data_IF_886701306578
#
_entry.id   IF_886701306578
#
_cell.length_a   1.000
_cell.length_b   1.000
_cell.length_c   1.000
_cell.angle_alpha   90.00
_cell.angle_beta   90.00
_cell.angle_gamma   90.00
#
_symmetry.space_group_name_H-M   'P 1'
#
loop_
_entity.id
_entity.type
_entity.pdbx_description
1 polymer ?
#
# COMPACT_ATOMS: atom_id res chain seq x y z
N UNK A 1 -13.49 -17.84 12.15
CA UNK A 1 -12.38 -17.57 10.64
C UNK A 1 -11.76 -16.22 11.12
N UNK A 2 -9.95 -16.07 11.45
CA UNK A 2 -9.52 -14.85 11.73
C UNK A 2 -9.25 -14.29 9.82
N UNK A 3 -9.73 -13.16 9.72
CA UNK A 3 -8.85 -12.72 8.66
C UNK A 3 -7.68 -12.40 8.55
N UNK A 4 -7.02 -13.41 8.14
CA UNK A 4 -5.91 -13.10 7.03
C UNK A 4 -5.60 -12.21 5.75
N UNK A 5 -4.89 -10.97 6.19
CA UNK A 5 -4.98 -10.09 4.89
C UNK A 5 -3.72 -10.06 4.40
N UNK A 6 -3.22 -9.52 3.46
CA UNK A 6 -2.34 -8.89 2.99
C UNK A 6 -2.51 -7.17 2.23
N UNK A 7 -1.30 -6.55 2.16
CA UNK A 7 -1.55 -5.09 1.74
C UNK A 7 -0.56 -4.91 0.71
N UNK A 8 -0.95 -4.23 -0.65
CA UNK A 8 0.24 -3.98 -1.43
C UNK A 8 0.09 -2.56 -1.86
N UNK A 9 1.02 -1.42 -1.97
CA UNK A 9 0.93 -0.58 -2.20
C UNK A 9 1.04 -0.35 -3.95
N UNK A 10 0.89 -0.25 -4.98
CA UNK A 10 0.65 0.27 -6.32
C UNK A 10 0.74 1.89 -6.64
N UNK A 11 2.02 2.35 -7.01
CA UNK A 11 2.10 4.41 -7.14
C UNK A 11 2.01 3.98 -8.87
N UNK A 12 1.38 4.95 -9.41
CA UNK A 12 1.36 4.84 -10.80
C UNK A 12 2.56 5.77 -11.19
N UNK A 13 3.51 5.45 -12.16
CA UNK A 13 4.54 6.62 -12.92
C UNK A 13 3.98 7.78 -12.92
N UNK A 14 4.14 8.94 -13.19
CA UNK A 14 3.94 10.18 -14.26
C UNK A 14 4.50 10.03 -15.37
N UNK A 15 3.82 10.68 -16.17
CA UNK A 15 4.56 11.51 -17.60
C UNK A 15 3.55 10.02 -18.51
N UNK A 16 2.60 9.53 -17.97
CA UNK A 16 1.51 8.45 -18.90
C UNK A 16 2.16 7.45 -19.39
N UNK A 17 3.33 6.57 -17.96
CA UNK A 17 4.08 5.55 -18.36
C UNK A 17 2.84 4.65 -18.23
N UNK A 18 1.79 4.56 -17.60
CA UNK A 18 0.73 4.02 -16.87
C UNK A 18 -0.46 4.17 -17.55
N UNK A 19 -0.64 3.82 -19.03
CA UNK A 19 -1.78 4.73 -19.87
C UNK A 19 -2.69 3.50 -19.90
N UNK A 20 -2.48 1.96 -19.64
CA UNK A 20 -3.50 1.14 -20.34
C UNK A 20 -3.68 -0.07 -18.94
N UNK A 21 -4.53 -0.72 -18.99
CA UNK A 21 -4.84 -1.61 -18.03
C UNK A 21 -3.48 -3.13 -18.11
N UNK A 22 -3.41 -3.46 -19.29
CA UNK A 22 -1.74 -4.39 -19.65
C UNK A 22 -0.58 -3.73 -18.48
N UNK A 23 -0.44 -1.95 -18.63
CA UNK A 23 0.73 -1.56 -18.07
C UNK A 23 0.20 -1.62 -16.39
N UNK A 24 -0.52 -1.29 -16.28
CA UNK A 24 -0.97 -1.08 -14.84
C UNK A 24 -0.97 -2.86 -14.35
N UNK A 25 -1.05 -3.66 -14.92
CA UNK A 25 -1.30 -5.35 -14.42
C UNK A 25 -0.16 -5.20 -14.31
N UNK A 26 1.04 -4.90 -14.73
CA UNK A 26 2.36 -5.13 -15.12
C UNK A 26 3.15 -3.87 -13.77
N UNK A 27 2.32 -3.40 -13.42
CA UNK A 27 2.97 -2.51 -12.13
C UNK A 27 1.75 -3.16 -11.22
N UNK A 28 0.80 -3.35 -11.15
CA UNK A 28 0.52 -4.24 -9.58
C UNK A 28 1.28 -5.51 -9.32
N UNK A 29 2.16 -6.41 -10.31
CA UNK A 29 2.51 -7.42 -10.06
C UNK A 29 3.70 -7.20 -9.68
N UNK A 30 4.45 -6.08 -9.71
CA UNK A 30 5.81 -5.85 -9.89
C UNK A 30 5.69 -5.43 -8.00
N UNK A 31 4.37 -4.82 -7.60
CA UNK A 31 3.60 -4.42 -6.32
C UNK A 31 3.78 -5.42 -5.37
N UNK A 32 3.09 -6.61 -6.32
CA UNK A 32 3.23 -7.86 -5.10
C UNK A 32 4.38 -8.45 -5.05
N UNK A 33 5.15 -8.21 -6.14
CA UNK A 33 7.16 -9.04 -5.67
C UNK A 33 7.85 -8.32 -4.62
N UNK A 34 7.66 -7.23 -4.78
CA UNK A 34 7.84 -5.88 -4.34
C UNK A 34 7.56 -6.18 -2.50
N UNK A 35 6.35 -6.62 -2.26
CA UNK A 35 5.57 -6.67 -0.67
C UNK A 35 6.23 -7.73 -0.44
N UNK A 36 7.12 -8.55 -1.26
CA UNK A 36 7.40 -10.59 -0.97
C UNK A 36 6.64 -11.58 -0.25
N UNK A 37 4.90 -11.26 -0.81
CA UNK A 37 4.10 -11.96 -0.37
C UNK A 37 3.90 -13.31 -1.06
N UNK A 38 4.48 -13.62 -2.10
CA UNK A 38 4.87 -14.35 -2.68
C UNK A 38 6.13 -15.20 -1.74
N UNK A 39 6.86 -15.09 -1.25
CA UNK A 39 8.00 -15.69 -0.67
C UNK A 39 7.29 -16.15 0.64
N UNK A 40 6.42 -14.97 0.88
CA UNK A 40 5.77 -15.58 3.06
C UNK A 40 4.60 -16.40 2.07
N UNK A 41 4.23 -16.44 1.19
CA UNK A 41 3.09 -17.66 0.84
C UNK A 41 4.02 -19.00 0.62
N UNK A 42 4.96 -18.81 0.17
CA UNK A 42 5.52 -20.59 0.08
C UNK A 42 6.56 -20.90 1.06
N UNK A 43 7.11 -19.64 1.95
CA UNK A 43 7.76 -20.11 3.60
C UNK A 43 6.20 -21.07 4.44
N UNK A 44 4.82 -19.95 4.05
CA UNK A 44 3.91 -20.77 4.96
C UNK A 44 3.40 -21.84 4.22
N UNK A 45 3.45 -22.40 3.04
CA UNK A 45 3.32 -23.42 2.58
C UNK A 45 4.29 -24.45 2.96
N UNK A 46 5.46 -24.47 3.00
CA UNK A 46 6.81 -25.17 3.64
C UNK A 46 6.22 -25.31 4.97
N UNK A 47 6.32 -24.38 5.83
CA UNK A 47 5.47 -24.81 7.26
C UNK A 47 4.66 -25.50 7.51
N UNK A 48 3.51 -25.59 7.03
CA UNK A 48 2.27 -25.99 6.99
C UNK A 48 2.77 -27.75 7.14
N UNK A 49 3.60 -27.86 5.71
CA UNK A 49 3.90 -29.17 5.36
C UNK A 49 4.74 -29.71 6.31
N UNK A 50 5.90 -28.97 6.64
CA UNK A 50 7.17 -29.49 7.58
C UNK A 50 5.89 -29.68 8.89
N UNK A 51 5.06 -28.59 9.53
CA UNK A 51 4.54 -29.27 10.27
C UNK A 51 3.86 -30.58 10.84
N UNK A 52 3.00 -30.87 9.53
CA UNK A 52 2.78 -32.47 9.23
C UNK A 52 3.76 -33.28 9.54
N UNK A 53 4.72 -32.90 8.75
CA UNK A 53 5.70 -34.27 8.61
C UNK A 53 7.09 -34.28 9.74
N UNK A 54 7.22 -33.47 9.96
CA UNK A 54 8.53 -33.38 11.10
C UNK A 54 8.05 -32.61 12.47
N UNK A 55 7.07 -33.37 13.47
CA UNK A 55 6.57 -32.62 14.43
C UNK A 55 7.92 -32.35 15.63
N UNK A 56 8.61 -32.64 15.30
CA UNK A 56 9.67 -32.88 16.47
C UNK A 56 9.93 -31.32 16.58
N UNK A 57 10.69 -30.47 15.14
CA UNK A 57 11.20 -30.29 14.25
C UNK A 57 10.30 -28.77 14.72
N UNK A 58 9.23 -28.75 14.83
CA UNK A 58 8.48 -26.91 15.58
C UNK A 58 9.28 -26.32 17.03
N UNK A 59 9.60 -27.29 17.81
CA UNK A 59 9.74 -26.90 19.26
C UNK A 59 11.37 -25.90 18.64
N UNK A 60 11.86 -26.08 18.09
CA UNK A 60 13.17 -25.50 17.30
C UNK A 60 12.85 -24.71 16.34
N UNK A 61 11.85 -24.64 16.15
CA UNK A 61 11.60 -23.44 14.92
C UNK A 61 10.64 -22.24 15.76
N UNK A 62 10.09 -22.59 16.42
CA UNK A 62 9.13 -21.58 18.03
C UNK A 62 10.18 -20.91 18.68
N UNK A 63 11.24 -21.71 18.90
CA UNK A 63 12.21 -20.66 19.44
C UNK A 63 13.05 -19.48 18.53
N UNK A 64 12.99 -19.31 17.28
CA UNK A 64 13.27 -18.61 16.19
C UNK A 64 12.33 -17.26 15.79
N UNK A 65 12.55 -16.01 15.34
CA UNK A 65 12.13 -15.06 14.61
C UNK A 65 11.42 -15.41 13.84
N UNK A 66 9.97 -14.76 13.29
CA UNK A 66 9.71 -14.57 11.93
C UNK A 66 10.18 -14.67 10.86
N UNK A 67 10.84 -13.74 10.77
CA UNK A 67 11.62 -13.19 9.92
C UNK A 67 13.12 -14.30 9.39
N UNK A 68 13.83 -14.92 10.40
CA UNK A 68 14.59 -15.88 10.26
C UNK A 68 13.97 -17.21 9.81
N UNK A 69 12.43 -17.97 10.51
CA UNK A 69 12.19 -18.79 9.57
C UNK A 69 11.69 -18.37 8.71
N UNK A 70 11.12 -16.88 8.01
CA UNK A 70 10.55 -17.37 7.02
C UNK A 70 11.44 -17.56 5.62
N UNK A 71 13.35 -16.60 6.10
CA UNK A 71 14.02 -16.70 5.50
C UNK A 71 14.58 -17.70 4.89
N UNK A 72 15.00 -18.87 6.14
CA UNK A 72 15.58 -20.08 6.20
C UNK A 72 14.26 -21.55 5.47
N UNK A 73 13.13 -20.68 5.48
CA UNK A 73 12.14 -22.09 4.83
C UNK A 73 11.97 -21.29 3.46
N UNK A 74 12.95 -20.28 2.78
CA UNK A 74 12.59 -19.50 1.39
C UNK A 74 14.19 -20.26 1.05
N UNK A 75 15.22 -20.76 2.08
CA UNK A 75 16.34 -21.57 1.55
C UNK A 75 16.99 -22.67 1.31
N UNK A 76 17.24 -23.65 0.19
CA UNK A 76 17.22 -25.11 0.14
C UNK A 76 18.64 -25.77 1.11
N UNK A 77 19.75 -25.04 1.16
CA UNK A 77 20.66 -25.26 2.45
C UNK A 77 20.23 -25.12 3.44
N UNK A 78 19.43 -23.91 4.05
CA UNK A 78 19.18 -24.43 5.44
C UNK A 78 18.07 -25.01 5.88
N UNK A 79 17.15 -25.42 4.60
CA UNK A 79 15.53 -26.82 4.99
C UNK A 79 16.97 -28.06 4.62
N UNK A 80 18.11 -28.41 3.93
CA UNK A 80 17.96 -29.30 4.00
C UNK A 80 19.24 -29.95 5.26
N UNK A 81 20.30 -28.54 5.83
CA UNK A 81 21.22 -27.94 7.12
C UNK A 81 20.24 -28.72 8.26
N UNK A 82 18.79 -28.53 8.27
CA UNK A 82 17.62 -28.85 9.07
C UNK A 82 17.31 -30.56 8.96
N UNK A 83 17.90 -31.35 8.05
CA UNK A 83 17.28 -32.65 8.12
C UNK A 83 16.24 -32.77 7.36
N UNK A 84 15.11 -31.49 6.64
CA UNK A 84 13.96 -31.91 6.00
C UNK A 84 14.18 -32.42 4.60
N UNK A 85 13.44 -32.99 4.47
CA UNK A 85 13.40 -33.58 2.62
C UNK A 85 12.41 -32.58 1.95
N UNK A 86 13.08 -31.70 1.02
CA UNK A 86 12.36 -30.89 -0.01
C UNK A 86 11.25 -31.13 -0.33
N UNK A 87 11.70 -32.69 -1.62
CA UNK A 87 10.86 -33.14 -2.03
C UNK A 87 9.59 -33.88 -1.68
N UNK A 88 9.71 -33.98 -0.47
CA UNK A 88 8.87 -34.92 0.51
C UNK A 88 7.38 -33.19 0.70
N UNK A 89 8.53 -32.10 0.98
CA UNK A 89 7.69 -31.38 1.32
C UNK A 89 6.69 -30.14 0.54
N UNK A 90 7.14 -30.99 -0.89
CA UNK A 90 6.29 -30.08 -2.46
C UNK A 90 5.41 -31.10 -2.54
N UNK A 91 6.09 -32.65 -2.73
CA UNK A 91 4.80 -33.39 -2.63
C UNK A 91 3.46 -32.72 -1.59
N UNK A 92 3.81 -32.82 -0.27
CA UNK A 92 2.66 -32.47 0.83
C UNK A 92 1.97 -31.08 -0.38
N UNK A 93 2.78 -29.78 -0.38
CA UNK A 93 1.99 -28.56 -1.14
C UNK A 93 1.27 -29.20 -1.82
N UNK A 94 1.81 -30.00 -3.04
CA UNK A 94 1.05 -30.72 -4.31
C UNK A 94 -0.52 -31.09 -3.76
N UNK A 95 -0.56 -31.44 -2.49
CA UNK A 95 -1.91 -31.93 -2.23
C UNK A 95 -3.09 -30.88 -1.49
N UNK A 96 -2.36 -29.59 -1.24
CA UNK A 96 -3.28 -29.02 -1.06
C UNK A 96 -4.76 -28.22 -2.07
N UNK A 97 -5.88 -28.55 -1.38
CA UNK A 97 -6.84 -28.57 -2.20
C UNK A 97 -7.24 -27.05 -3.14
N UNK A 98 -6.65 -25.56 -3.03
CA UNK A 98 -6.28 -24.80 -3.42
C UNK A 98 -5.54 -24.54 -4.59
N UNK A 99 -4.72 -25.73 -4.87
CA UNK A 99 -3.62 -25.75 -5.53
C UNK A 99 -4.45 -26.36 -6.90
N UNK A 100 -4.82 -27.52 -6.41
CA UNK A 100 -5.63 -28.91 -7.75
C UNK A 100 -5.75 -27.67 -8.79
N UNK A 101 -6.59 -26.97 -9.00
CA UNK A 101 -7.34 -26.32 -9.97
C UNK A 101 -5.91 -25.12 -11.01
N UNK A 102 -4.65 -25.62 -10.74
CA UNK A 102 -3.92 -24.51 -11.10
C UNK A 102 -3.27 -25.38 -12.30
N UNK A 103 -3.04 -24.56 -13.62
CA UNK A 103 -2.55 -24.69 -14.77
C UNK A 103 -1.25 -25.50 -14.69
N UNK A 104 -0.47 -26.53 -15.29
CA UNK A 104 0.63 -27.50 -15.45
C UNK A 104 1.59 -26.48 -15.68
N UNK A 105 1.55 -25.38 -16.29
CA UNK A 105 2.90 -24.49 -15.95
C UNK A 105 2.82 -23.64 -15.21
N UNK A 106 2.05 -23.63 -13.84
CA UNK A 106 2.23 -22.43 -13.06
C UNK A 106 3.26 -22.53 -12.16
N UNK A 107 3.91 -21.64 -11.46
CA UNK A 107 5.84 -21.66 -11.13
C UNK A 107 5.53 -23.18 -10.02
N UNK A 108 4.81 -23.46 -9.12
CA UNK A 108 5.25 -24.21 -8.03
C UNK A 108 4.96 -25.44 -8.95
N UNK A 109 4.28 -25.86 -10.06
CA UNK A 109 4.40 -27.51 -10.84
C UNK A 109 5.72 -27.22 -11.55
N UNK A 110 6.63 -26.22 -11.57
CA UNK A 110 7.80 -26.96 -12.33
C UNK A 110 8.55 -28.11 -11.76
N UNK A 111 8.55 -28.92 -12.49
CA UNK A 111 9.15 -30.29 -12.36
C UNK A 111 8.46 -31.34 -11.23
N UNK A 112 6.89 -30.99 -11.21
CA UNK A 112 5.88 -32.14 -10.38
C UNK A 112 6.68 -33.79 -10.95
N UNK A 113 6.60 -33.51 -12.51
CA UNK A 113 6.51 -34.88 -12.93
C UNK A 113 7.57 -35.54 -13.35
N UNK A 114 9.06 -34.80 -12.56
CA UNK A 114 10.43 -35.03 -12.99
C UNK A 114 10.59 -35.79 -11.34
N UNK A 115 11.88 -36.70 -11.80
CA UNK A 115 12.23 -37.14 -10.69
C UNK A 115 12.91 -36.08 -9.15
N UNK A 116 13.75 -35.31 -9.78
CA UNK A 116 13.78 -34.06 -8.99
C UNK A 116 12.97 -32.97 -9.06
N UNK A 117 12.65 -32.07 -7.95
CA UNK A 117 11.68 -30.99 -8.21
C UNK A 117 12.86 -30.17 -7.69
N UNK A 118 13.11 -28.96 -9.10
CA UNK A 118 13.36 -27.96 -8.23
C UNK A 118 12.85 -26.98 -7.14
N UNK A 119 13.77 -25.99 -6.22
CA UNK A 119 13.27 -25.47 -5.27
C UNK A 119 12.82 -24.32 -5.39
N UNK A 120 11.39 -24.03 -5.83
CA UNK A 120 10.67 -23.15 -6.33
C UNK A 120 10.93 -21.38 -5.23
N UNK A 121 10.92 -20.54 -5.86
CA UNK A 121 11.14 -19.06 -4.85
C UNK A 121 10.24 -18.03 -5.44
N UNK A 122 10.37 -16.75 -5.12
CA UNK A 122 9.61 -15.90 -5.57
C UNK A 122 9.96 -15.32 -7.02
N UNK A 123 11.51 -15.13 -7.48
CA UNK A 123 12.16 -15.02 -8.59
C UNK A 123 11.32 -16.23 -9.70
N UNK A 124 10.82 -17.35 -9.09
CA UNK A 124 10.52 -18.37 -10.21
C UNK A 124 8.98 -17.56 -10.98
N UNK A 125 8.22 -17.14 -9.89
CA UNK A 125 7.10 -16.47 -10.46
C UNK A 125 7.53 -14.97 -11.41
N UNK A 126 8.01 -14.10 -11.24
CA UNK A 126 8.79 -12.91 -11.65
C UNK A 126 9.06 -13.88 -13.06
N UNK A 127 9.77 -14.89 -13.31
CA UNK A 127 10.22 -15.30 -14.68
C UNK A 127 8.95 -15.49 -15.44
N UNK A 128 8.13 -16.60 -14.96
CA UNK A 128 6.88 -17.39 -15.43
C UNK A 128 6.11 -15.96 -15.81
N UNK A 129 5.83 -14.65 -15.10
CA UNK A 129 5.38 -13.51 -15.61
C UNK A 129 5.38 -12.93 -16.56
N UNK A 130 6.77 -12.61 -16.65
CA UNK A 130 7.54 -11.78 -17.55
C UNK A 130 8.09 -12.34 -18.79
N UNK A 131 8.18 -13.87 -18.51
CA UNK A 131 9.05 -14.30 -20.29
C UNK A 131 8.17 -15.72 -20.41
N UNK A 132 7.03 -16.25 -20.28
CA UNK A 132 5.99 -17.16 -19.95
C UNK A 132 4.89 -16.98 -20.66
N UNK A 133 4.09 -15.81 -19.86
CA UNK A 133 3.58 -14.98 -20.22
C UNK A 133 3.50 -14.19 -21.43
N UNK A 134 2.13 -14.53 -22.49
CA UNK A 134 2.90 -13.56 -23.82
C UNK A 134 2.08 -12.53 -23.57
N UNK A 135 0.43 -13.38 -23.36
CA UNK A 135 -0.65 -12.50 -23.67
C UNK A 135 -1.61 -11.59 -22.40
N UNK A 136 -1.88 -10.48 -22.78
CA UNK A 136 -2.51 -9.72 -21.71
C UNK A 136 -3.70 -10.67 -20.82
N UNK A 137 -4.65 -11.24 -21.58
CA UNK A 137 -5.45 -12.61 -21.07
C UNK A 137 -4.52 -13.36 -20.02
N UNK A 138 -3.59 -14.05 -20.44
CA UNK A 138 -2.81 -14.95 -19.52
C UNK A 138 -2.52 -14.56 -18.24
N UNK A 139 -1.46 -13.00 -18.39
CA UNK A 139 -1.73 -12.39 -17.42
C UNK A 139 -2.24 -12.01 -16.79
N UNK A 140 -3.80 -12.05 -17.06
CA UNK A 140 -4.97 -11.29 -16.19
C UNK A 140 -5.49 -12.67 -15.51
N UNK A 141 -5.48 -13.79 -16.28
CA UNK A 141 -5.89 -14.98 -15.37
C UNK A 141 -4.50 -15.27 -14.40
N UNK A 142 -3.79 -15.19 -14.81
CA UNK A 142 -2.44 -15.80 -13.66
C UNK A 142 -2.28 -14.77 -12.37
N UNK A 143 -2.74 -13.13 -12.51
CA UNK A 143 -3.02 -12.30 -11.12
C UNK A 143 -4.36 -12.52 -10.65
N UNK A 144 -5.27 -13.22 -11.57
CA UNK A 144 -6.83 -12.80 -10.88
C UNK A 144 -7.73 -14.03 -10.29
N UNK A 145 -6.79 -14.99 -10.81
CA UNK A 145 -7.16 -16.44 -10.34
C UNK A 145 -5.95 -17.41 -10.01
N UNK A 146 -4.97 -17.58 -10.30
CA UNK A 146 -4.15 -18.44 -10.28
C UNK A 146 -3.24 -17.70 -8.74
N UNK A 147 -2.93 -16.69 -9.08
CA UNK A 147 -2.38 -15.88 -7.47
C UNK A 147 -3.07 -15.83 -6.48
N UNK A 148 -4.75 -16.09 -6.94
CA UNK A 148 -5.86 -15.79 -5.37
C UNK A 148 -5.41 -17.26 -4.86
N UNK A 149 -5.79 -18.34 -6.07
CA UNK A 149 -5.64 -19.78 -5.38
C UNK A 149 -4.47 -20.01 -4.69
N UNK A 150 -3.36 -19.54 -4.89
CA UNK A 150 -2.13 -19.90 -4.37
C UNK A 150 -2.07 -18.99 -3.07
N UNK A 151 -2.65 -17.69 -2.80
CA UNK A 151 -2.78 -17.27 -1.75
C UNK A 151 -4.00 -17.71 -0.79
N UNK A 152 -4.97 -17.97 -1.29
CA UNK A 152 -5.80 -19.18 -0.80
C UNK A 152 -5.14 -20.12 0.46
N UNK A 153 -4.14 -20.96 -0.44
CA UNK A 153 -3.63 -22.56 0.00
C UNK A 153 -2.49 -21.90 1.00
N UNK A 154 -1.88 -20.65 1.03
CA UNK A 154 -1.19 -19.98 2.39
C UNK A 154 -1.60 -19.33 3.28
N UNK A 155 -3.65 -19.71 2.77
CA UNK A 155 -4.28 -19.34 4.46
C UNK A 155 -4.87 -17.71 4.27
N UNK A 156 -4.30 -16.87 3.34
CA UNK A 156 -4.75 -15.68 3.05
C UNK A 156 -6.53 -16.13 2.24
N UNK A 157 -7.06 -15.12 3.32
CA UNK A 157 -8.52 -15.11 2.76
C UNK A 157 -9.08 -13.28 2.01
N UNK A 158 -8.29 -12.80 1.79
CA UNK A 158 -8.39 -11.44 1.06
C UNK A 158 -7.08 -10.35 1.03
N UNK A 159 -7.18 -9.59 0.69
CA UNK A 159 -5.94 -8.28 0.10
C UNK A 159 -6.56 -7.02 0.15
N UNK A 160 -5.60 -6.01 0.14
CA UNK A 160 -6.09 -4.99 0.42
C UNK A 160 -5.00 -4.30 -0.65
N UNK A 161 -5.64 -3.68 -2.10
CA UNK A 161 -4.69 -2.88 -2.77
C UNK A 161 -5.11 -1.49 -2.61
N UNK A 162 -3.52 -0.75 -2.67
CA UNK A 162 -4.09 0.80 -2.22
C UNK A 162 -2.85 1.78 -3.71
N UNK A 163 -3.80 1.61 -4.39
CA UNK A 163 -4.07 2.32 -5.62
C UNK A 163 -3.77 3.94 -5.51
N UNK A 164 -2.44 4.37 -4.95
CA UNK A 164 -2.07 5.80 -4.57
C UNK A 164 -1.89 7.07 -6.32
N UNK A 165 -1.84 8.05 -5.75
CA UNK A 165 -2.47 9.18 -7.19
C UNK A 165 -2.95 8.55 -8.46
N UNK A 166 -3.61 8.05 -8.30
CA UNK A 166 -4.57 7.33 -9.39
C UNK A 166 -4.97 8.23 -10.61
N UNK A 167 -4.99 9.21 -10.81
CA UNK A 167 -4.92 10.38 -11.62
C UNK A 167 -4.03 10.20 -12.94
N UNK A 168 -2.70 9.41 -12.58
CA UNK A 168 -1.34 9.70 -13.38
C UNK A 168 -1.92 8.73 -14.46
N UNK A 169 -2.63 7.66 -14.03
CA UNK A 169 -3.48 6.41 -14.93
C UNK A 169 -4.31 7.71 -16.15
N UNK A 170 -5.20 7.82 -15.53
CA UNK A 170 -6.45 8.73 -16.75
C UNK A 170 -5.86 9.95 -17.12
N UNK A 171 -5.24 10.87 -16.66
CA UNK A 171 -4.39 12.18 -17.07
C UNK A 171 -3.85 12.60 -18.34
N UNK A 172 -3.50 10.66 -19.03
CA UNK A 172 -2.76 11.25 -20.30
C UNK A 172 -3.47 10.11 -21.52
N UNK A 173 -4.53 9.58 -20.99
CA UNK A 173 -5.44 8.82 -21.89
C UNK A 173 -6.09 9.38 -22.02
N UNK A 174 -6.72 8.76 -23.86
CA UNK A 174 -7.70 9.46 -24.58
C UNK A 174 -9.21 8.48 -23.74
N UNK A 175 -10.08 9.48 -24.39
CA UNK A 175 -11.44 8.93 -23.94
C UNK A 175 -11.96 7.34 -23.94
N UNK A 176 -11.52 6.48 -25.14
CA UNK A 176 -11.63 5.20 -25.18
C UNK A 176 -10.50 4.76 -23.97
N UNK A 177 -9.39 5.64 -24.21
CA UNK A 177 -8.42 4.69 -23.26
C UNK A 177 -9.14 4.22 -22.14
N UNK A 178 -9.58 5.86 -21.26
CA UNK A 178 -10.20 5.99 -20.00
C UNK A 178 -11.50 4.89 -20.08
N UNK A 179 -12.09 4.40 -21.06
CA UNK A 179 -13.58 3.56 -21.05
C UNK A 179 -12.90 1.80 -20.93
N UNK A 180 -11.68 1.76 -21.94
CA UNK A 180 -11.26 0.39 -21.68
C UNK A 180 -10.90 -0.13 -20.75
N UNK A 181 -9.89 0.76 -20.11
CA UNK A 181 -9.38 0.99 -18.63
C UNK A 181 -10.67 0.29 -17.75
N UNK A 182 -11.17 1.20 -17.36
CA UNK A 182 -12.64 0.80 -16.35
C UNK A 182 -13.31 -0.54 -16.97
N UNK A 183 -13.12 -0.63 -17.81
CA UNK A 183 -14.37 -2.27 -18.10
C UNK A 183 -13.37 -3.02 -18.09
N UNK A 184 -11.84 -3.03 -18.15
CA UNK A 184 -10.91 -3.88 -17.60
C UNK A 184 -10.92 -4.24 -16.31
N UNK A 185 -10.75 -3.12 -15.54
CA UNK A 185 -11.19 -3.15 -14.13
C UNK A 185 -12.08 -3.76 -13.82
N UNK A 186 -13.41 -3.04 -14.11
CA UNK A 186 -14.70 -3.82 -13.74
C UNK A 186 -14.90 -5.46 -13.99
N UNK A 187 -13.77 -6.46 -15.06
CA UNK A 187 -14.07 -7.52 -16.04
C UNK A 187 -13.41 -8.32 -14.38
N UNK A 188 -12.12 -7.71 -14.04
CA UNK A 188 -11.52 -8.27 -13.29
C UNK A 188 -12.00 -8.11 -11.51
N UNK A 189 -12.50 -7.26 -10.98
CA UNK A 189 -13.27 -6.93 -10.29
C UNK A 189 -14.83 -7.45 -9.52
N UNK A 190 -15.82 -7.58 -10.90
CA UNK A 190 -17.08 -7.70 -10.27
C UNK A 190 -17.82 -8.52 -11.70
N UNK A 191 -16.90 -8.52 -12.85
CA UNK A 191 -18.06 -9.54 -13.45
C UNK A 191 -17.58 -11.23 -13.64
N UNK A 192 -17.42 -11.42 -12.76
CA UNK A 192 -17.60 -13.23 -12.68
C UNK A 192 -16.58 -13.56 -13.49
N UNK A 193 -15.64 -13.36 -14.44
CA UNK A 193 -14.38 -13.65 -15.13
C UNK A 193 -13.24 -14.40 -14.60
N UNK A 194 -13.04 -13.91 -13.37
CA UNK A 194 -11.84 -14.39 -12.96
C UNK A 194 -12.35 -14.72 -11.73
N UNK A 195 -11.20 -15.68 -10.86
CA UNK A 195 -11.56 -16.33 -8.99
C UNK A 195 -11.80 -14.52 -8.47
N UNK A 196 -11.27 -13.82 -8.39
CA UNK A 196 -11.11 -12.61 -7.80
C UNK A 196 -12.48 -11.88 -7.43
N UNK A 197 -13.06 -11.99 -8.76
CA UNK A 197 -14.10 -10.75 -8.91
C UNK A 197 -15.38 -11.86 -8.18
N UNK A 198 -15.33 -13.08 -8.71
CA UNK A 198 -16.33 -14.34 -8.07
C UNK A 198 -16.64 -14.29 -6.29
N UNK A 199 -14.85 -14.12 -6.05
CA UNK A 199 -14.95 -14.20 -3.92
C UNK A 199 -14.37 -12.86 -3.23
N UNK A 200 -14.44 -11.93 -4.27
CA UNK A 200 -14.01 -10.87 -3.86
C UNK A 200 -12.40 -10.52 -2.86
N UNK A 201 -11.21 -11.19 -3.46
CA UNK A 201 -10.03 -11.19 -3.17
C UNK A 201 -9.57 -10.08 -2.91
N UNK A 202 -9.45 -9.67 -3.76
CA UNK A 202 -8.57 -8.34 -3.87
C UNK A 202 -9.69 -6.71 -3.77
N UNK A 203 -9.38 -6.45 -2.67
CA UNK A 203 -10.07 -4.72 -2.24
C UNK A 203 -9.01 -3.84 -2.52
N UNK A 204 -9.28 -3.45 -4.01
CA UNK A 204 -8.78 -2.03 -4.58
C UNK A 204 -8.91 -0.91 -4.16
N UNK A 205 -8.38 -0.46 -3.56
CA UNK A 205 -8.82 1.19 -2.64
C UNK A 205 -8.22 2.02 -3.67
N UNK A 206 -8.65 2.93 -4.49
CA UNK A 206 -8.13 3.80 -5.14
C UNK A 206 -8.33 5.13 -4.12
N UNK A 207 -7.29 5.92 -4.86
CA UNK A 207 -6.81 7.33 -3.64
C UNK A 207 -6.80 8.88 -5.01
N UNK A 208 -8.07 9.69 -5.03
CA UNK A 208 -8.70 9.85 -5.80
C UNK A 208 -8.25 11.75 -5.44
N UNK A 209 -7.42 12.20 -6.34
CA UNK A 209 -7.15 14.07 -5.81
C UNK A 209 -8.41 14.17 -6.40
N UNK A 210 -8.82 15.51 -6.10
CA UNK A 210 -9.98 16.87 -6.52
C UNK A 210 -9.73 16.58 -8.12
N UNK A 211 -11.06 16.52 -8.30
CA UNK A 211 -11.14 16.79 -9.91
C UNK A 211 -11.02 15.22 -10.81
N UNK A 212 -10.20 14.06 -10.37
CA UNK A 212 -10.36 13.37 -10.48
C UNK A 212 -11.91 12.30 -11.42
N UNK A 213 -12.53 12.05 -10.09
CA UNK A 213 -13.72 11.73 -10.20
C UNK A 213 -14.50 12.40 -11.53
N UNK A 214 -14.28 13.68 -12.13
CA UNK A 214 -15.21 14.29 -12.87
C UNK A 214 -14.27 14.03 -14.07
N UNK A 215 -12.81 13.61 -14.10
CA UNK A 215 -12.04 13.31 -15.53
C UNK A 215 -12.32 12.32 -15.43
N UNK A 216 -12.68 10.90 -15.72
CA UNK A 216 -13.23 9.67 -15.71
C UNK A 216 -14.68 9.43 -15.44
N UNK A 217 -15.61 10.17 -14.60
CA UNK A 217 -16.91 10.09 -14.82
C UNK A 217 -17.56 9.62 -16.26
N UNK A 218 -17.09 9.74 -17.25
CA UNK A 218 -18.16 9.12 -18.73
C UNK A 218 -17.40 7.78 -18.88
N UNK A 219 -16.61 8.09 -18.96
CA UNK A 219 -15.96 6.24 -19.01
C UNK A 219 -16.04 5.20 -18.16
N UNK A 220 -16.67 5.67 -16.46
CA UNK A 220 -16.71 4.92 -15.76
C UNK A 220 -18.11 4.67 -16.00
N UNK A 221 -19.07 5.81 -15.95
CA UNK A 221 -20.49 5.14 -16.73
C UNK A 221 -20.37 4.58 -17.66
N UNK A 222 -19.65 4.70 -18.48
CA UNK A 222 -20.16 3.82 -20.22
C UNK A 222 -19.42 2.49 -19.73
N UNK A 223 -18.59 2.48 -18.94
CA UNK A 223 -17.97 0.82 -18.64
C UNK A 223 -18.91 -0.05 -17.91
N UNK A 224 -20.58 0.65 -17.45
CA UNK A 224 -21.36 0.06 -16.70
C UNK A 224 -20.86 0.01 -15.11
N UNK A 225 -19.53 0.47 -14.56
CA UNK A 225 -18.67 1.02 -13.57
C UNK A 225 -19.28 1.64 -12.59
N UNK A 226 -20.19 2.71 -12.29
CA UNK A 226 -21.26 3.12 -11.89
C UNK A 226 -22.32 2.37 -10.91
N UNK A 227 -22.77 1.53 -11.97
CA UNK A 227 -24.22 0.27 -10.81
C UNK A 227 -23.08 -0.14 -10.29
N UNK A 228 -21.80 -0.24 -10.29
CA UNK A 228 -20.95 -1.61 -9.18
C UNK A 228 -20.26 -0.69 -8.19
N UNK A 229 -19.84 0.44 -8.37
CA UNK A 229 -18.93 1.14 -7.70
C UNK A 229 -18.88 2.71 -7.92
N UNK A 230 -20.03 3.39 -7.95
CA UNK A 230 -20.47 4.59 -8.27
C UNK A 230 -18.99 5.52 -7.69
N UNK A 231 -18.57 6.89 -8.75
CA UNK A 231 -18.03 7.43 -8.70
C UNK A 231 -18.40 8.72 -7.94
N UNK A 232 -19.17 9.30 -8.85
CA UNK A 232 -19.63 10.39 -8.47
C UNK A 232 -20.23 10.73 -7.05
N UNK A 233 -19.57 11.77 -6.53
CA UNK A 233 -20.29 12.35 -5.24
C UNK A 233 -21.73 12.53 -5.18
N UNK A 234 -22.44 12.69 -6.51
CA UNK A 234 -23.59 13.41 -6.14
C UNK A 234 -24.65 11.55 -5.96
N UNK A 235 -24.16 10.70 -5.61
CA UNK A 235 -24.62 9.58 -5.22
C UNK A 235 -24.00 8.95 -4.28
N UNK A 236 -24.97 8.84 -2.88
CA UNK A 236 -24.55 8.34 -1.79
C UNK A 236 -24.51 6.60 -2.10
N UNK A 237 -22.85 6.62 -2.01
CA UNK A 237 -21.84 4.94 -2.49
C UNK A 237 -21.60 4.92 -1.85
N UNK A 238 -21.14 3.45 -1.00
CA UNK A 238 -20.76 3.14 0.01
C UNK A 238 -19.03 2.57 -0.10
N UNK A 239 -19.32 2.70 -1.78
CA UNK A 239 -17.63 2.52 -2.06
C UNK A 239 -16.88 3.86 -2.18
N UNK A 240 -17.47 5.44 -2.16
CA UNK A 240 -16.33 6.56 -2.16
C UNK A 240 -16.74 6.68 -0.74
N UNK A 241 -15.55 7.36 0.01
CA UNK A 241 -14.65 7.68 1.29
C UNK A 241 -14.61 8.87 1.23
N UNK A 242 -15.56 9.98 1.00
CA UNK A 242 -15.04 11.65 0.85
C UNK A 242 -13.63 12.02 2.41
N UNK A 243 -13.09 12.96 2.05
CA UNK A 243 -11.97 13.31 2.56
C UNK A 243 -12.09 14.59 2.82
N UNK A 244 -12.95 14.85 3.99
CA UNK A 244 -13.47 16.07 4.37
C UNK A 244 -12.25 17.13 4.84
N UNK A 245 -12.56 18.75 4.21
CA UNK A 245 -10.74 19.35 5.12
C UNK A 245 -11.54 19.45 6.45
N UNK A 246 -10.26 19.94 7.02
CA UNK A 246 -10.25 19.66 8.13
C UNK A 246 -11.09 20.75 9.06
N UNK A 247 -11.44 20.80 10.33
CA UNK A 247 -12.01 22.04 10.92
C UNK A 247 -11.21 22.70 12.23
N UNK A 248 -11.56 23.36 13.27
CA UNK A 248 -10.90 23.98 13.81
C UNK A 248 -10.11 23.26 15.18
N UNK A 249 -10.83 22.08 15.13
CA UNK A 249 -10.31 21.33 16.64
C UNK A 249 -9.24 20.15 15.96
N UNK A 250 -9.69 19.89 14.65
CA UNK A 250 -8.52 19.37 13.77
C UNK A 250 -7.30 19.92 13.38
N UNK A 251 -7.45 21.09 13.64
CA UNK A 251 -6.28 22.36 13.23
C UNK A 251 -5.24 22.24 14.20
N UNK A 252 -6.09 22.30 16.10
CA UNK A 252 -5.44 22.29 16.85
C UNK A 252 -5.08 21.36 17.44
N UNK A 253 -5.93 19.84 16.70
CA UNK A 253 -5.26 18.50 17.45
C UNK A 253 -3.86 18.39 16.36
N UNK A 254 -4.13 18.62 15.24
CA UNK A 254 -2.81 18.37 14.41
C UNK A 254 -1.37 19.39 14.89
N UNK A 255 -1.16 20.64 15.16
CA UNK A 255 -0.63 21.31 15.66
C UNK A 255 0.36 20.91 16.88
N UNK A 256 -1.05 20.08 17.79
CA UNK A 256 -0.40 19.66 19.26
C UNK A 256 0.33 18.55 19.26
N UNK A 257 0.17 17.63 18.05
CA UNK A 257 0.68 16.55 17.82
C UNK A 257 1.91 16.23 17.57
N UNK A 258 2.01 17.74 16.68
CA UNK A 258 3.34 18.18 15.73
C UNK A 258 4.49 18.54 16.53
N UNK A 259 3.96 19.54 17.83
CA UNK A 259 4.61 20.02 18.64
C UNK A 259 5.08 19.22 19.66
N UNK A 260 4.31 18.72 20.09
CA UNK A 260 4.52 17.64 20.86
C UNK A 260 5.54 16.24 20.61
N UNK A 261 5.52 15.95 19.60
CA UNK A 261 6.62 15.56 18.98
C UNK A 261 8.22 15.79 18.90
N UNK A 262 8.01 16.96 18.04
CA UNK A 262 9.31 17.33 17.60
C UNK A 262 9.77 18.95 18.61
N UNK A 263 9.48 18.33 19.70
CA UNK A 263 9.68 19.79 20.96
C UNK A 263 11.32 19.29 21.54
N UNK A 264 11.96 19.98 21.39
CA UNK A 264 13.36 19.01 22.50
C UNK A 264 13.20 19.32 24.21
N UNK A 265 11.80 20.55 24.66
CA UNK A 265 11.43 20.38 26.08
C UNK A 265 10.24 20.22 26.00
N UNK A 266 9.98 19.01 26.56
CA UNK A 266 9.17 18.06 26.97
C UNK A 266 8.20 18.77 28.19
N UNK A 267 8.80 19.56 28.65
CA UNK A 267 7.85 20.00 29.93
C UNK A 267 7.55 21.72 29.77
N UNK A 268 6.79 21.73 29.11
CA UNK A 268 5.85 23.20 29.17
C UNK A 268 4.57 22.53 29.41
N UNK A 269 4.05 23.51 30.18
CA UNK A 269 2.08 23.87 30.47
C UNK A 269 1.36 23.48 29.94
N UNK A 270 2.14 24.52 28.37
CA UNK A 270 0.97 24.94 27.25
C UNK A 270 1.26 23.49 26.26
N UNK A 271 0.41 22.91 25.73
CA UNK A 271 1.13 22.47 24.66
C UNK A 271 1.19 22.40 23.29
N UNK A 272 0.15 23.99 23.27
CA UNK A 272 0.88 24.76 22.17
C UNK A 272 1.50 26.10 21.80
N UNK A 273 2.42 26.03 22.87
CA UNK A 273 3.45 26.94 22.90
C UNK A 273 4.04 26.66 21.75
N UNK A 274 4.71 28.21 20.74
CA UNK A 274 4.35 29.07 21.53
C UNK A 274 2.65 29.96 20.71
N UNK A 275 2.28 28.94 19.86
CA UNK A 275 0.79 29.59 19.71
C UNK A 275 0.06 29.68 20.49
N UNK A 276 -0.71 30.72 20.44
CA UNK A 276 -2.20 30.13 21.17
C UNK A 276 -3.33 29.79 20.30
N UNK A 277 -4.56 29.38 20.97
CA UNK A 277 -5.55 28.51 20.60
C UNK A 277 -6.00 29.36 19.17
N UNK A 278 -5.80 30.62 19.25
CA UNK A 278 -6.35 31.57 18.48
C UNK A 278 -5.81 31.84 17.48
N UNK A 279 -4.63 31.78 17.19
CA UNK A 279 -3.66 32.11 16.29
C UNK A 279 -3.52 30.50 15.37
N UNK A 280 -3.64 29.95 15.69
CA UNK A 280 -3.73 28.05 15.54
C UNK A 280 -5.41 28.05 14.74
N UNK A 281 -6.49 28.36 15.32
CA UNK A 281 -7.83 28.76 14.53
C UNK A 281 -7.61 29.64 13.23
N UNK A 282 -6.87 30.80 13.23
CA UNK A 282 -6.36 31.54 12.09
C UNK A 282 -5.66 31.25 11.13
N UNK A 283 -4.85 30.19 11.87
CA UNK A 283 -3.55 29.28 10.53
C UNK A 283 -4.59 28.25 9.52
N UNK A 284 -5.58 27.86 10.95
CA UNK A 284 -6.62 26.63 10.15
C UNK A 284 -7.44 27.55 8.67
N UNK A 285 -8.01 28.21 9.21
CA UNK A 285 -8.89 29.87 8.10
C UNK A 285 -8.57 29.48 7.47
N UNK A 286 -6.91 30.40 7.41
CA UNK A 286 -5.98 31.08 6.31
C UNK A 286 -5.48 30.07 4.98
N UNK A 287 -5.46 28.52 5.84
CA UNK A 287 -4.73 27.71 5.32
C UNK A 287 -6.26 26.80 4.31
N UNK A 288 -7.28 27.07 4.04
CA UNK A 288 -8.37 26.46 3.98
C UNK A 288 -8.74 25.26 4.81
N UNK A 289 -8.31 25.02 6.29
CA UNK A 289 -8.07 23.48 6.73
C UNK A 289 -7.59 22.61 6.21
N UNK A 290 -6.57 23.27 5.23
CA UNK A 290 -5.31 22.19 4.24
C UNK A 290 -4.46 21.51 5.28
N UNK A 291 -4.21 20.17 5.44
CA UNK A 291 -3.30 20.12 6.37
C UNK A 291 -1.43 20.58 6.48
N UNK A 292 -1.13 20.12 4.82
CA UNK A 292 0.08 20.98 4.86
C UNK A 292 0.23 22.12 4.55
N UNK A 293 -1.02 23.39 4.12
CA UNK A 293 -0.78 24.71 4.31
C UNK A 293 -0.93 25.04 5.87
N UNK A 294 -1.27 24.44 6.26
CA UNK A 294 -1.61 24.89 8.06
C UNK A 294 -0.19 24.30 8.67
N UNK A 295 0.52 22.91 8.41
CA UNK A 295 1.94 22.76 8.81
C UNK A 295 3.05 23.67 8.21
N UNK A 296 3.21 24.07 6.79
CA UNK A 296 4.05 25.23 6.46
C UNK A 296 3.90 26.37 6.63
N UNK A 297 2.46 26.96 6.98
CA UNK A 297 2.33 28.31 7.98
C UNK A 297 2.78 28.14 9.18
N UNK A 298 2.59 26.96 9.64
CA UNK A 298 3.18 26.89 11.36
C UNK A 298 4.81 27.28 11.14
N UNK A 299 4.79 25.98 10.19
CA UNK A 299 6.47 26.22 10.09
C UNK A 299 7.25 27.88 10.07
N UNK A 300 6.71 28.36 8.59
CA UNK A 300 7.18 29.74 8.39
C UNK A 300 6.93 30.86 9.50
N UNK A 301 5.81 30.67 10.67
CA UNK A 301 6.06 31.50 11.46
C UNK A 301 6.32 30.92 12.59
N UNK A 302 6.99 29.82 12.79
CA UNK A 302 7.91 29.51 14.03
C UNK A 302 9.04 29.60 13.59
N UNK A 303 9.84 29.82 12.40
CA UNK A 303 11.11 29.90 11.76
C UNK A 303 11.05 32.08 11.83
N UNK A 304 10.12 32.43 11.68
CA UNK A 304 10.59 34.05 11.75
C UNK A 304 10.16 34.20 13.04
N UNK A 305 9.49 33.49 13.95
CA UNK A 305 9.54 34.06 15.42
C UNK A 305 10.82 33.58 16.55
N UNK A 306 11.86 33.02 15.77
CA UNK A 306 13.20 32.48 16.12
C UNK A 306 13.85 33.45 15.61
N UNK A 307 13.62 34.10 14.75
CA UNK A 307 15.08 34.67 13.90
C UNK A 307 14.63 35.94 14.66
N UNK A 308 13.46 36.67 15.46
CA UNK A 308 13.46 38.03 16.49
C UNK A 308 13.88 37.87 17.87
N UNK A 309 14.81 39.03 18.51
CA UNK A 309 15.20 38.97 19.47
C UNK A 309 14.87 38.53 20.54
N UNK A 310 15.40 38.21 21.63
CA UNK A 310 15.31 36.95 22.42
C UNK A 310 14.02 37.74 23.76
N UNK A 311 14.80 38.82 23.67
CA UNK A 311 14.18 39.99 24.54
C UNK A 311 12.48 39.73 24.13
N UNK A 312 11.96 39.54 23.17
CA UNK A 312 10.50 39.61 22.67
C UNK A 312 9.81 38.65 22.55
N UNK A 313 10.38 37.36 23.14
CA UNK A 313 9.81 35.86 23.41
C UNK A 313 8.19 35.83 22.58
N UNK A 314 7.80 35.30 21.36
CA UNK A 314 7.21 36.10 21.18
C UNK A 314 6.10 35.50 20.86
N UNK A 315 5.13 35.52 21.96
CA UNK A 315 3.69 34.14 21.85
C UNK A 315 3.04 34.64 20.19
N UNK A 316 3.10 33.13 19.49
CA UNK A 316 2.72 33.65 18.25
C UNK A 316 0.84 33.56 18.64
N UNK A 317 0.42 34.89 18.39
CA UNK A 317 -1.25 34.85 18.10
C UNK A 317 -2.02 35.72 17.28
N UNK A 318 -3.04 35.64 17.28
CA UNK A 318 -3.85 35.81 16.06
C UNK A 318 -3.47 37.35 15.08
N UNK A 319 -2.97 38.28 15.83
CA UNK A 319 -2.40 39.32 15.15
C UNK A 319 -0.83 39.20 14.49
N UNK A 320 -0.34 38.41 15.39
CA UNK A 320 1.06 37.88 14.51
C UNK A 320 0.67 37.16 13.38
N UNK A 321 -0.10 36.24 13.52
CA UNK A 321 -0.47 35.27 12.28
C UNK A 321 -1.18 36.39 11.23
N UNK A 322 -2.22 37.30 11.33
CA UNK A 322 -2.61 37.94 10.06
C UNK A 322 -1.27 39.19 9.62
N UNK A 323 -0.36 39.65 10.83
CA UNK A 323 0.64 41.10 10.01
C UNK A 323 1.58 39.85 9.46
N UNK A 324 2.06 38.74 9.73
CA UNK A 324 2.55 37.76 8.76
C UNK A 324 1.90 36.96 7.84
N UNK A 325 1.03 37.31 7.11
CA UNK A 325 0.30 36.65 6.21
C UNK A 325 1.29 36.73 5.04
N UNK A 326 0.75 35.96 4.25
CA UNK A 326 2.01 35.49 2.63
C UNK A 326 3.38 35.21 2.47
N UNK A 327 4.10 35.15 4.01
CA UNK A 327 5.46 34.24 3.52
C UNK A 327 5.94 33.00 3.28
N UNK A 328 4.55 32.38 2.87
CA UNK A 328 4.20 31.00 1.96
C UNK A 328 5.44 31.23 0.81
N UNK A 329 5.54 32.11 0.33
CA UNK A 329 6.13 32.41 -0.91
C UNK A 329 7.62 33.39 -1.24
N UNK A 330 8.23 32.88 0.13
CA UNK A 330 9.96 32.91 0.03
C UNK A 330 10.40 32.39 -1.33
N UNK A 331 11.13 33.21 -1.98
CA UNK A 331 12.24 32.27 -3.05
C UNK A 331 13.41 32.00 -2.23
N UNK A 332 13.84 31.11 -1.97
CA UNK A 332 14.83 30.41 -2.11
C UNK A 332 15.60 29.71 -0.93
N UNK A 333 14.82 29.42 -0.36
CA UNK A 333 15.43 28.26 1.12
C UNK A 333 14.71 26.90 0.56
N UNK A 334 15.78 25.83 -0.32
CA UNK A 334 15.10 24.48 -0.31
C UNK A 334 14.89 23.66 0.95
N UNK A 335 13.65 23.45 1.17
CA UNK A 335 13.26 22.57 2.00
C UNK A 335 13.69 21.18 1.59
N UNK A 336 14.66 20.75 2.66
CA UNK A 336 14.81 19.20 2.40
C UNK A 336 14.26 18.55 1.73
N UNK A 337 14.64 18.05 0.42
CA UNK A 337 13.56 16.97 0.32
C UNK A 337 13.04 15.60 1.49
N UNK A 338 11.79 15.61 1.10
CA UNK A 338 11.48 14.60 2.01
C UNK A 338 12.56 13.19 1.86
N UNK A 339 13.05 12.64 0.96
CA UNK A 339 14.02 11.75 0.66
C UNK A 339 15.64 12.18 1.58
N UNK A 340 15.55 13.47 2.15
CA UNK A 340 17.04 13.37 2.88
C UNK A 340 17.06 13.93 4.26
N UNK A 341 15.81 13.26 4.39
CA UNK A 341 15.11 13.19 6.27
C UNK A 341 15.18 11.69 6.09
N UNK A 342 15.86 11.25 7.34
CA UNK A 342 16.14 10.51 8.02
C UNK A 342 14.62 9.51 8.63
N UNK A 343 14.04 9.05 7.57
CA UNK A 343 12.63 8.60 7.78
C UNK A 343 12.31 7.20 9.13
N UNK A 344 11.98 7.73 9.86
CA UNK A 344 11.81 6.89 10.76
C UNK A 344 10.49 5.79 10.97
N UNK A 345 11.34 4.42 10.44
CA UNK A 345 10.06 3.26 10.07
C UNK A 345 9.24 3.22 11.59
N UNK A 346 8.09 3.90 10.99
CA UNK A 346 7.08 3.78 12.00
C UNK A 346 6.15 2.23 12.47
N UNK A 347 6.56 1.99 11.76
CA UNK A 347 6.26 -0.10 12.37
C UNK A 347 7.22 -0.61 12.62
N UNK A 348 8.39 -0.15 12.92
CA UNK A 348 9.61 -0.67 13.74
C UNK A 348 9.89 -0.29 14.97
N UNK A 349 9.28 1.56 15.38
CA UNK A 349 9.37 2.02 16.58
C UNK A 349 7.92 1.32 17.13
N UNK A 350 6.73 0.60 16.49
CA UNK A 350 5.79 0.43 17.07
C UNK A 350 5.98 -1.20 17.94
N UNK A 351 7.06 -1.74 17.15
CA UNK A 351 7.52 -3.23 17.76
C UNK A 351 8.59 -3.47 18.93
N UNK A 352 9.10 -2.13 18.78
CA UNK A 352 10.20 -1.51 20.32
C UNK A 352 9.33 -1.01 21.09
N UNK A 353 7.91 -1.34 21.59
CA UNK A 353 7.92 -1.08 23.14
C UNK A 353 8.56 -2.06 24.53
N UNK A 354 9.53 -1.49 24.81
CA UNK A 354 9.86 -1.56 26.20
C UNK A 354 9.21 -0.44 27.11
#
# INVERSE_FOLDING_TARGET
>A
NLNKCFGVYVAPEPGGRTKTFPIFLDLFFKSILASNVIKNSLATLRLDAIQTMYPNLLEELESLDEETISNGLNDAKWMQDKGIDINAVQESIFRNRHLQDLGPDFPLFVGRYGLLKPFVTQKDFEEHYTHNLRKSSEKLSFVFTELVRFFQAAHFNGAFILVDDFERIPDFQSARQKRDFALELRACLFDGLYLNAKIGFYNVLLVLHAGVPRLIADAWAQSGMENRAPISPQTASKHVIPFEKLNQEHALLLLKKYLSEYRIDSVRSNPFFPFTEGAIGKIGELSEYNAAKILKMAYDLLDKSSDMPEEQQVIIDEQFVTDNRGTGDLPGRSVPSIGDAESTDLLKKADNKD
#
